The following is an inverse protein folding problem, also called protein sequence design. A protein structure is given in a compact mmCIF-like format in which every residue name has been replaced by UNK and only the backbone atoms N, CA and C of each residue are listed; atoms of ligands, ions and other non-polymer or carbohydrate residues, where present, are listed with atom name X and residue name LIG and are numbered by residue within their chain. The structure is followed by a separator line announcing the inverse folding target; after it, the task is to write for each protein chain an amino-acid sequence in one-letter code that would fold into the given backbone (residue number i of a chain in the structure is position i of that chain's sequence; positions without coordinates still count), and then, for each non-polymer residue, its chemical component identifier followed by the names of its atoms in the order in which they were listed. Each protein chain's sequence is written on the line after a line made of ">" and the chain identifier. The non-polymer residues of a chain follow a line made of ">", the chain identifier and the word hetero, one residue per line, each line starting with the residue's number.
data_IF_271686007328
#
_entry.id   IF_271686007328
#
_cell.length_a   1.000
_cell.length_b   1.000
_cell.length_c   1.000
_cell.angle_alpha   90.00
_cell.angle_beta   90.00
_cell.angle_gamma   90.00
#
_symmetry.space_group_name_H-M   'P 1'
#
loop_
_entity.id
_entity.type
_entity.pdbx_description
1 polymer ?
#
# COMPACT_ATOMS: atom_id res chain seq x y z
N UNK A 1 -17.93 -9.82 -15.46
CA UNK A 1 -17.11 -8.88 -15.49
C UNK A 1 -15.95 -9.58 -14.54
N UNK A 2 -14.97 -9.91 -15.13
CA UNK A 2 -13.61 -10.27 -14.46
C UNK A 2 -13.00 -8.69 -14.26
N UNK A 3 -13.25 -8.21 -12.91
CA UNK A 3 -12.10 -6.80 -12.64
C UNK A 3 -10.75 -7.61 -12.38
N UNK A 4 -9.72 -7.15 -13.18
CA UNK A 4 -8.40 -7.99 -12.70
C UNK A 4 -8.34 -6.58 -11.85
N UNK A 5 -7.32 -6.79 -10.86
CA UNK A 5 -6.90 -6.59 -9.76
C UNK A 5 -5.46 -5.63 -10.12
N UNK A 6 -5.68 -4.40 -10.94
CA UNK A 6 -4.65 -3.57 -11.11
C UNK A 6 -3.83 -3.06 -10.09
N UNK A 7 -2.44 -3.93 -9.38
CA UNK A 7 -1.86 -3.40 -8.57
C UNK A 7 -1.13 -1.82 -8.73
N UNK A 8 -1.64 -1.07 -7.95
CA UNK A 8 -1.10 0.31 -8.60
C UNK A 8 -0.02 1.14 -8.37
N UNK A 9 0.24 0.92 -6.90
CA UNK A 9 1.43 1.37 -6.34
C UNK A 9 1.77 0.65 -4.72
N UNK A 10 3.26 0.86 -4.59
CA UNK A 10 3.18 0.25 -3.04
C UNK A 10 3.88 1.54 -2.51
N UNK A 11 3.60 1.63 -1.26
CA UNK A 11 2.84 2.51 -0.27
C UNK A 11 3.42 2.04 1.13
N UNK A 12 3.57 3.73 1.56
CA UNK A 12 4.33 3.19 3.00
C UNK A 12 3.33 3.93 4.10
N UNK A 13 2.70 3.47 4.72
CA UNK A 13 1.64 4.02 5.99
C UNK A 13 2.59 5.00 6.76
N UNK A 14 2.04 6.41 7.14
CA UNK A 14 2.46 7.60 7.17
C UNK A 14 1.77 7.34 8.73
N UNK A 15 0.44 7.15 8.47
CA UNK A 15 -0.91 7.35 9.76
C UNK A 15 -1.81 6.66 9.69
N UNK A 16 -2.77 6.05 10.53
CA UNK A 16 -3.49 5.02 10.42
C UNK A 16 -4.60 4.62 11.64
N UNK A 17 -5.46 5.11 11.77
CA UNK A 17 -6.73 5.63 12.48
C UNK A 17 -6.48 3.89 13.14
N UNK A 18 -7.38 4.11 14.84
CA UNK A 18 -7.00 2.80 15.37
C UNK A 18 -8.44 2.11 15.41
N UNK A 19 -8.79 2.93 14.21
CA UNK A 19 -10.42 2.27 13.88
C UNK A 19 -10.79 1.26 13.07
N UNK A 20 -9.49 1.31 12.22
CA UNK A 20 -9.38 0.54 10.84
C UNK A 20 -9.11 -0.92 11.49
N UNK A 21 -9.22 -1.73 10.77
CA UNK A 21 -9.63 -3.12 11.09
C UNK A 21 -9.96 -3.97 9.49
N UNK A 22 -8.27 -5.38 10.07
CA UNK A 22 -8.48 -5.83 8.84
C UNK A 22 -9.24 -6.53 8.50
N UNK A 23 -10.09 -7.37 7.29
CA UNK A 23 -10.89 -8.34 7.02
C UNK A 23 -9.91 -9.34 6.66
N UNK A 24 -8.61 -9.14 6.47
CA UNK A 24 -8.10 -10.94 6.14
C UNK A 24 -6.89 -10.24 6.70
N UNK A 25 -6.07 -11.37 7.39
CA UNK A 25 -4.52 -11.64 7.74
C UNK A 25 -4.89 -11.57 9.26
N UNK A 26 -3.92 -11.75 10.31
CA UNK A 26 -3.66 -11.40 11.56
C UNK A 26 -2.96 -10.28 12.18
N UNK A 27 -2.30 -9.56 11.66
CA UNK A 27 -1.74 -8.60 12.00
C UNK A 27 -2.52 -6.95 11.98
N UNK A 28 -2.49 -5.78 12.75
CA UNK A 28 -3.04 -4.43 12.62
C UNK A 28 -2.24 -3.99 11.71
N UNK A 29 -2.65 -2.53 10.72
CA UNK A 29 -1.93 -1.77 10.26
C UNK A 29 -1.33 -0.78 11.25
N UNK A 30 0.15 -0.86 10.94
CA UNK A 30 0.88 -0.11 11.97
C UNK A 30 1.82 1.39 10.80
N UNK A 31 1.99 2.21 11.70
CA UNK A 31 2.71 2.99 10.89
C UNK A 31 4.17 2.46 10.41
N UNK A 32 4.96 2.91 9.55
CA UNK A 32 5.84 2.27 8.41
C UNK A 32 5.94 0.96 8.03
N UNK A 33 4.09 0.45 7.80
CA UNK A 33 4.03 -0.87 7.03
C UNK A 33 4.02 -0.11 5.42
N UNK A 34 4.60 -1.60 4.58
CA UNK A 34 4.49 -0.91 3.43
C UNK A 34 3.35 -1.69 2.84
N UNK A 35 2.64 -1.37 1.79
CA UNK A 35 1.36 -2.08 1.66
C UNK A 35 1.39 -1.57 0.21
N UNK A 36 0.47 -2.49 -0.95
CA UNK A 36 0.69 -2.23 -1.90
C UNK A 36 -1.46 -1.62 -2.31
N UNK A 37 -1.26 -1.13 -3.18
CA UNK A 37 -3.19 -0.74 -3.32
C UNK A 37 -3.26 -1.28 -4.29
N UNK A 38 -4.28 -2.21 -4.05
CA UNK A 38 -5.20 -3.21 -5.00
C UNK A 38 -6.10 -2.64 -5.66
N UNK A 39 -7.07 -1.61 -5.06
CA UNK A 39 -8.19 -1.06 -6.08
C UNK A 39 -8.22 0.66 -5.12
N UNK A 40 -8.72 1.27 -6.11
CA UNK A 40 -9.32 2.58 -5.75
C UNK A 40 -10.51 2.60 -6.15
N UNK A 41 -11.58 2.97 -5.11
CA UNK A 41 -12.40 3.17 -5.17
C UNK A 41 -13.64 4.93 -5.43
N UNK A 42 -13.54 5.37 -6.20
CA UNK A 42 -14.25 6.86 -5.96
C UNK A 42 -15.53 6.87 -5.92
N UNK A 43 -16.54 6.08 -5.45
CA UNK A 43 -17.96 6.38 -5.67
C UNK A 43 -18.72 5.95 -4.90
N UNK A 44 -19.46 5.96 -3.81
CA UNK A 44 -19.70 7.49 -3.74
C UNK A 44 -17.93 7.84 -2.36
N UNK A 45 -17.66 7.76 -2.62
CA UNK A 45 -16.27 8.46 -1.55
C UNK A 45 -15.02 7.41 -1.93
N UNK A 46 -13.85 8.21 -2.21
CA UNK A 46 -12.61 7.86 -2.31
C UNK A 46 -12.14 6.80 -1.22
N UNK A 47 -12.22 5.38 -1.66
CA UNK A 47 -11.68 4.44 0.01
C UNK A 47 -9.80 3.83 -1.51
N UNK A 48 -9.22 2.77 -0.66
CA UNK A 48 -8.33 2.40 -0.54
C UNK A 48 -8.29 1.10 -0.30
N UNK A 49 -8.29 -0.12 -0.83
CA UNK A 49 -8.11 -1.17 -0.38
C UNK A 49 -6.30 -1.44 -0.81
N UNK A 50 -5.90 -1.90 0.21
CA UNK A 50 -4.30 -2.22 1.04
C UNK A 50 -4.27 -3.60 1.54
N UNK A 51 -2.84 -4.10 0.43
CA UNK A 51 -2.92 -5.08 1.09
C UNK A 51 -0.82 -4.93 1.68
N UNK A 52 -0.64 -5.40 2.88
CA UNK A 52 0.41 -5.38 3.49
C UNK A 52 1.34 -7.23 3.67
N UNK A 53 2.10 -7.45 2.97
CA UNK A 53 2.82 -8.75 3.05
C UNK A 53 4.15 -9.07 3.74
N UNK A 54 4.20 -9.94 4.58
CA UNK A 54 5.37 -10.32 4.85
C UNK A 54 7.31 -10.99 3.65
N UNK A 55 8.25 -10.64 4.38
CA UNK A 55 9.09 -10.71 3.70
C UNK A 55 8.89 -12.15 2.58
N UNK A 56 8.12 -13.07 2.86
CA UNK A 56 7.77 -14.34 2.74
C UNK A 56 6.81 -14.05 1.49
N UNK A 57 6.35 -13.30 1.14
CA UNK A 57 4.57 -12.92 0.32
C UNK A 57 3.27 -13.34 1.33
N UNK A 58 3.45 -13.50 2.41
CA UNK A 58 2.26 -14.09 3.42
C UNK A 58 1.65 -12.53 3.66
N UNK A 59 0.16 -12.61 3.17
CA UNK A 59 -0.56 -11.32 3.69
C UNK A 59 -0.79 -11.24 5.34
N UNK A 60 -0.32 -10.21 5.91
CA UNK A 60 0.11 -9.74 6.89
C UNK A 60 -2.17 -9.19 7.62
N UNK A 61 -1.67 -8.59 6.49
CA UNK A 61 -3.15 -7.59 6.69
C UNK A 61 -3.62 -7.25 4.93
N UNK A 62 -5.30 -7.05 4.97
CA UNK A 62 -5.73 -6.31 3.82
C UNK A 62 -6.74 -5.61 4.57
N UNK A 63 -6.81 -4.23 4.34
CA UNK A 63 -7.91 -3.57 4.87
C UNK A 63 -8.26 -2.62 3.35
N UNK A 64 -9.85 -2.39 3.53
CA UNK A 64 -10.49 -1.59 2.83
C UNK A 64 -10.65 -0.26 4.06
N UNK A 65 -10.23 1.11 3.31
CA UNK A 65 -10.29 2.48 4.32
C UNK A 65 -10.46 3.30 3.46
N UNK A 66 -10.86 4.54 3.92
CA UNK A 66 -11.22 5.90 3.09
C UNK A 66 -10.57 6.39 3.34
N UNK A 67 -9.70 7.74 2.50
CA UNK A 67 -8.60 8.37 2.31
C UNK A 67 -8.13 9.25 4.14
N UNK A 68 -9.17 9.24 5.06
CA UNK A 68 -9.57 9.95 5.95
C UNK A 68 -8.73 9.75 7.07
N UNK A 69 -9.28 7.98 6.50
CA UNK A 69 -8.80 7.01 8.03
C UNK A 69 -6.97 6.96 7.80
N UNK A 70 -6.09 7.11 7.12
CA UNK A 70 -4.96 6.99 7.33
C UNK A 70 -4.39 8.02 6.37
N UNK A 71 -2.74 8.20 6.14
CA UNK A 71 -2.09 8.77 5.14
C UNK A 71 -0.68 7.74 5.16
N UNK A 72 -0.63 7.69 3.32
CA UNK A 72 0.81 7.08 2.95
C UNK A 72 1.88 8.36 2.15
N UNK A 73 2.94 7.46 1.81
CA UNK A 73 3.92 8.09 1.00
C UNK A 73 3.92 7.45 -0.07
N UNK A 74 4.20 7.20 -1.52
CA UNK A 74 4.50 6.60 -2.51
C UNK A 74 5.85 6.14 -2.18
N UNK A 75 6.18 4.83 -2.39
CA UNK A 75 7.79 4.19 -2.55
C UNK A 75 8.12 4.36 -3.35
N UNK A 76 8.95 5.25 -3.57
CA UNK A 76 9.74 5.51 -5.39
C UNK A 76 10.97 4.01 -4.85
N UNK A 77 10.55 2.45 -4.97
CA UNK A 77 11.87 2.22 -5.03
C UNK A 77 13.22 2.94 -5.76
N UNK A 78 14.57 2.73 -4.62
CA UNK A 78 15.91 3.59 -5.66
C UNK A 78 16.10 2.50 -6.35
N UNK A 79 15.54 2.71 -7.45
CA UNK A 79 16.38 2.33 -8.90
C UNK A 79 18.00 2.82 -8.69
N UNK A 80 18.80 2.32 -8.16
CA UNK A 80 20.33 2.70 -8.12
C UNK A 80 20.53 2.20 -9.94
N UNK A 81 20.12 2.69 -10.35
CA UNK A 81 20.20 2.85 -12.11
C UNK A 81 21.91 2.86 -11.84
N UNK A 82 22.68 1.99 -12.74
CA UNK A 82 24.22 2.24 -12.97
C UNK A 82 24.22 3.17 -14.28
N UNK A 83 24.61 4.87 -13.51
CA UNK A 83 25.01 5.62 -14.00
C UNK A 83 26.23 5.23 -14.53
N UNK A 84 26.42 5.48 -16.12
CA UNK A 84 27.90 5.50 -16.77
C UNK A 84 28.42 6.72 -16.01
N UNK A 85 29.51 6.57 -15.38
CA UNK A 85 30.59 8.21 -15.20
C UNK A 85 30.59 8.82 -16.25
N UNK A 86 30.09 10.11 -16.31
CA UNK A 86 30.39 10.62 -17.00
C UNK A 86 32.17 11.27 -16.94
N UNK A 87 32.80 11.28 -17.82
CA UNK A 87 34.19 11.75 -18.31
C UNK A 87 34.75 12.52 -17.62
N UNK A 88 36.06 12.31 -17.03
CA UNK A 88 36.84 13.09 -16.89
C UNK A 88 37.85 12.92 -18.47
#
# INVERSE_FOLDING_TARGET
>A
MKKELQQYEVVVLTAVSKHVRPWAGKDQPQEGDKAVVLEVLQSPKLMYELECSDENGATKWIVKMEQKDFRFRRFFGSNSENDPAESK
#
